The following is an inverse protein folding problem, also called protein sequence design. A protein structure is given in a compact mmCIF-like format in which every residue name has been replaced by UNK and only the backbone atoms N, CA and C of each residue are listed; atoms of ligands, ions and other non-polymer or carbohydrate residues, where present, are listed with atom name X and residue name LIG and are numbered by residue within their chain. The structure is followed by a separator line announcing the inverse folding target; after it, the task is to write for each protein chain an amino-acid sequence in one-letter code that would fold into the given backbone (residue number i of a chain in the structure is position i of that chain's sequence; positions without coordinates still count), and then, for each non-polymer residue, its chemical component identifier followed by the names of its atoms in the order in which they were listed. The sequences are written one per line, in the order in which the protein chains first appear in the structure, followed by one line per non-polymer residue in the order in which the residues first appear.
data_IF_265390877369
#
_entry.id   IF_265390877369
#
_cell.length_a   1.000
_cell.length_b   1.000
_cell.length_c   1.000
_cell.angle_alpha   90.00
_cell.angle_beta   90.00
_cell.angle_gamma   90.00
#
_symmetry.space_group_name_H-M   'P 1'
#
loop_
_entity.id
_entity.type
_entity.pdbx_description
1 polymer ?
#
# COMPACT_ATOMS: atom_id res chain seq x y z
N UNK A 1 -22.09 18.30 -3.82
CA UNK A 1 -20.79 17.41 -3.30
C UNK A 1 -20.36 16.03 -3.87
N UNK A 2 -19.68 16.45 -5.25
CA UNK A 2 -18.91 14.84 -5.59
C UNK A 2 -18.21 14.19 -5.09
N UNK A 3 -17.83 14.26 -3.48
CA UNK A 3 -17.14 13.77 -2.67
C UNK A 3 -17.75 12.69 -2.09
N UNK A 4 -19.01 12.26 -2.59
CA UNK A 4 -19.92 11.72 -1.35
C UNK A 4 -20.88 10.89 -2.51
N UNK A 5 -20.36 10.70 -4.01
CA UNK A 5 -21.02 9.97 -4.81
C UNK A 5 -19.67 8.40 -4.75
N UNK A 6 -20.80 7.60 -4.81
CA UNK A 6 -19.79 6.10 -5.05
C UNK A 6 -19.17 6.41 -6.54
N UNK A 7 -19.41 7.05 -7.50
CA UNK A 7 -18.73 7.14 -8.59
C UNK A 7 -17.69 8.45 -8.85
N UNK A 8 -16.65 7.79 -8.97
CA UNK A 8 -15.38 8.63 -9.31
C UNK A 8 -14.77 8.78 -10.12
N UNK A 9 -14.64 10.11 -10.92
CA UNK A 9 -13.90 10.28 -11.94
C UNK A 9 -12.37 10.15 -12.15
N UNK A 10 -11.56 9.36 -11.95
CA UNK A 10 -10.20 9.63 -11.97
C UNK A 10 -9.34 9.30 -13.87
N UNK A 11 -8.29 9.89 -14.09
CA UNK A 11 -7.49 9.79 -14.95
C UNK A 11 -6.81 8.50 -15.25
N UNK A 12 -6.91 7.69 -16.43
CA UNK A 12 -6.09 6.61 -16.44
C UNK A 12 -4.43 7.24 -16.94
N UNK A 13 -3.79 6.38 -16.30
CA UNK A 13 -2.21 6.87 -16.55
C UNK A 13 -1.96 5.96 -18.24
N UNK A 14 -1.16 6.71 -18.76
CA UNK A 14 -0.45 5.99 -19.67
C UNK A 14 0.00 4.47 -19.53
N UNK A 15 -0.34 3.54 -20.46
CA UNK A 15 -0.31 2.26 -20.49
C UNK A 15 1.33 1.38 -20.02
N UNK A 16 2.60 2.35 -20.63
CA UNK A 16 3.62 2.63 -20.13
C UNK A 16 4.35 2.67 -18.57
N UNK A 17 3.43 3.53 -18.13
CA UNK A 17 3.38 3.78 -16.90
C UNK A 17 3.14 2.68 -15.63
N UNK A 18 2.58 1.65 -15.91
CA UNK A 18 2.17 0.50 -15.33
C UNK A 18 2.93 -0.48 -15.57
N UNK A 19 3.02 -1.25 -14.23
CA UNK A 19 4.20 -2.24 -14.10
C UNK A 19 3.18 -3.19 -13.68
N UNK A 20 2.13 -2.85 -13.99
CA UNK A 20 1.26 -4.32 -14.11
C UNK A 20 -0.02 -4.03 -14.81
N UNK A 21 -0.61 -4.81 -15.79
CA UNK A 21 -1.66 -4.86 -16.74
C UNK A 21 -2.78 -4.77 -15.87
N UNK A 22 -3.29 -4.90 -15.27
CA UNK A 22 -4.17 -4.69 -14.33
C UNK A 22 -4.15 -3.89 -12.87
N UNK A 23 -3.63 -3.32 -12.76
CA UNK A 23 -2.98 -2.22 -11.69
C UNK A 23 -4.18 -0.48 -12.31
N UNK A 24 -4.53 -0.52 -10.99
CA UNK A 24 -5.35 0.73 -11.18
C UNK A 24 -4.72 2.20 -10.92
N UNK A 25 -5.20 3.36 -11.29
CA UNK A 25 -4.57 5.03 -11.13
C UNK A 25 -4.04 4.82 -9.43
N UNK A 26 -3.13 5.15 -9.46
CA UNK A 26 -3.17 5.63 -7.53
C UNK A 26 -4.22 6.37 -6.94
N UNK A 27 -4.51 7.12 -7.72
CA UNK A 27 -5.56 8.25 -6.96
C UNK A 27 -6.91 7.01 -6.28
N UNK A 28 -7.48 6.71 -7.08
CA UNK A 28 -8.13 5.56 -6.38
C UNK A 28 -8.24 5.30 -5.03
N UNK A 29 -7.08 4.66 -5.30
CA UNK A 29 -6.36 4.31 -3.90
C UNK A 29 -6.39 5.32 -2.82
N UNK A 30 -5.81 6.16 -3.05
CA UNK A 30 -5.73 7.40 -2.12
C UNK A 30 -6.85 8.25 -2.11
N UNK A 31 -7.75 8.03 -3.05
CA UNK A 31 -9.00 8.78 -2.62
C UNK A 31 -10.26 7.81 -1.76
N UNK A 32 -9.87 6.51 -1.46
CA UNK A 32 -9.97 5.07 -0.73
C UNK A 32 -10.23 5.93 0.87
N UNK A 33 -8.43 5.67 0.49
CA UNK A 33 -7.97 5.65 1.82
C UNK A 33 -7.92 7.05 2.54
N UNK A 34 -8.19 8.07 2.61
CA UNK A 34 -8.63 9.36 2.70
C UNK A 34 -10.15 9.64 2.98
N UNK A 35 -10.88 8.89 2.35
CA UNK A 35 -11.97 9.09 2.84
C UNK A 35 -13.08 7.90 3.59
N UNK A 36 -12.07 6.70 3.76
CA UNK A 36 -11.93 5.58 5.12
C UNK A 36 -11.60 5.84 5.87
N UNK A 37 -10.18 6.25 5.96
CA UNK A 37 -9.33 5.90 6.79
C UNK A 37 -8.84 7.17 7.68
N UNK A 38 -8.20 7.11 8.88
CA UNK A 38 -7.48 8.83 9.22
C UNK A 38 -5.82 8.30 9.38
N UNK A 39 -5.02 8.88 9.40
CA UNK A 39 -3.74 8.73 9.37
C UNK A 39 -3.74 7.74 10.58
N UNK A 40 -2.44 6.81 10.60
CA UNK A 40 -1.76 5.70 11.20
C UNK A 40 -2.92 4.65 11.55
N UNK A 41 -3.94 5.03 10.55
CA UNK A 41 -5.37 3.63 11.08
C UNK A 41 -4.65 2.26 10.27
N UNK A 42 -5.50 1.45 10.38
CA UNK A 42 -4.77 0.09 10.04
C UNK A 42 -6.08 -0.34 8.78
N UNK A 43 -5.32 -0.46 7.61
CA UNK A 43 -6.22 -1.22 6.61
C UNK A 43 -5.66 -2.65 6.57
N UNK A 44 -6.53 -3.40 5.79
CA UNK A 44 -6.11 -4.79 5.48
C UNK A 44 -6.62 -4.74 4.03
N UNK A 45 -5.79 -5.42 3.14
CA UNK A 45 -5.90 -5.72 1.93
C UNK A 45 -5.36 -7.26 1.64
N UNK A 46 -6.68 -7.79 1.13
CA UNK A 46 -6.50 -9.07 1.05
C UNK A 46 -6.39 -9.74 -0.39
N UNK A 47 -5.94 -9.13 -0.91
CA UNK A 47 -5.61 -9.12 -2.26
C UNK A 47 -4.56 -8.03 -2.90
N UNK A 48 -3.56 -7.90 -2.24
CA UNK A 48 -2.55 -6.79 -2.59
C UNK A 48 -2.46 -6.61 -3.80
N UNK A 49 -2.21 -7.71 -4.81
CA UNK A 49 -1.89 -7.38 -6.01
C UNK A 49 -0.30 -6.98 -6.46
N UNK A 50 0.11 -5.76 -6.93
CA UNK A 50 1.52 -4.89 -6.88
C UNK A 50 1.42 -4.21 -5.79
N UNK A 51 0.88 -4.02 -4.98
CA UNK A 51 0.83 -3.18 -3.44
C UNK A 51 0.82 -1.86 -3.39
N UNK A 52 -0.46 -1.25 -4.68
CA UNK A 52 -0.68 -0.16 -4.54
C UNK A 52 -1.37 0.25 -3.52
N UNK A 53 -2.28 -0.40 -2.92
CA UNK A 53 -2.62 0.03 -1.63
C UNK A 53 -1.72 0.60 -0.48
N UNK A 54 -0.18 -0.73 -0.68
CA UNK A 54 0.72 -0.25 0.73
C UNK A 54 1.47 0.91 0.41
N UNK A 55 1.53 0.87 -1.21
CA UNK A 55 2.23 2.33 -1.88
C UNK A 55 1.33 3.81 -1.63
N UNK A 56 0.58 3.28 -1.60
CA UNK A 56 -0.71 4.63 -0.99
C UNK A 56 -0.65 5.06 0.21
N UNK A 57 -0.79 3.86 0.90
CA UNK A 57 -1.15 3.91 2.25
C UNK A 57 0.38 4.31 3.06
N UNK A 58 1.66 3.88 2.50
CA UNK A 58 2.80 4.71 3.20
C UNK A 58 2.87 6.44 2.71
N UNK A 59 2.24 6.75 1.42
CA UNK A 59 2.12 8.16 1.37
C UNK A 59 1.30 9.02 2.32
N UNK A 60 0.14 8.40 2.52
CA UNK A 60 -1.03 8.90 3.44
C UNK A 60 -0.70 8.50 4.82
N UNK A 61 0.28 7.91 5.45
CA UNK A 61 0.93 7.91 6.92
C UNK A 61 -0.06 7.17 7.52
N UNK A 62 -0.64 6.14 6.53
CA UNK A 62 -1.31 5.03 7.25
C UNK A 62 -0.65 3.32 7.32
N UNK A 63 -0.93 2.19 7.79
CA UNK A 63 -0.43 0.83 7.89
C UNK A 63 -0.87 0.12 7.34
N UNK A 64 -0.68 -0.85 6.28
CA UNK A 64 -1.27 -2.08 5.51
C UNK A 64 -1.08 -3.52 6.92
N UNK A 65 -1.49 -4.44 6.22
CA UNK A 65 -1.70 -5.68 6.39
C UNK A 65 -2.06 -6.17 5.39
N UNK A 66 -1.53 -6.42 4.54
CA UNK A 66 -1.69 -7.28 3.11
C UNK A 66 -1.45 -8.56 3.11
N UNK A 67 -2.20 -9.21 2.10
CA UNK A 67 -1.65 -11.07 1.92
C UNK A 67 -1.75 -10.99 0.29
N UNK A 68 -0.88 -11.60 -0.50
CA UNK A 68 -0.85 -11.48 -1.67
C UNK A 68 -0.57 -13.02 -2.10
N UNK A 69 -1.06 -13.92 -2.98
CA UNK A 69 -0.59 -15.07 -3.03
C UNK A 69 0.17 -15.30 -3.96
N UNK A 70 0.64 -14.55 -5.17
CA UNK A 70 1.61 -15.05 -5.80
C UNK A 70 2.62 -14.08 -5.64
N UNK A 71 3.96 -14.75 -5.71
CA UNK A 71 5.78 -14.56 -5.56
C UNK A 71 5.88 -13.32 -6.42
N UNK A 72 5.45 -13.09 -7.65
CA UNK A 72 6.23 -12.46 -8.34
C UNK A 72 5.33 -10.52 -7.48
N UNK A 73 4.54 -10.62 -7.69
CA UNK A 73 3.73 -9.46 -7.03
C UNK A 73 3.70 -9.27 -5.40
N UNK A 74 4.33 -10.31 -4.55
CA UNK A 74 5.30 -9.84 -3.67
C UNK A 74 6.71 -8.97 -3.40
N UNK A 75 7.31 -9.15 -4.58
CA UNK A 75 8.69 -9.44 -5.02
C UNK A 75 8.43 -7.60 -5.71
N UNK A 76 7.63 -7.10 -6.38
CA UNK A 76 7.27 -6.42 -7.05
C UNK A 76 6.86 -4.86 -5.91
N UNK A 77 5.97 -5.74 -4.69
CA UNK A 77 5.68 -4.78 -3.61
C UNK A 77 6.98 -4.87 -2.93
N UNK A 78 7.59 -5.46 -2.59
CA UNK A 78 9.46 -5.04 -1.78
C UNK A 78 9.58 -4.18 -2.81
N UNK A 79 9.72 -4.61 -3.91
CA UNK A 79 11.01 -3.25 -4.69
C UNK A 79 10.31 -1.83 -4.26
N UNK A 80 8.89 -1.96 -4.97
CA UNK A 80 8.00 -0.31 -4.97
C UNK A 80 8.09 0.41 -3.49
N UNK A 81 8.43 -0.91 -2.32
CA UNK A 81 8.29 -0.06 -1.54
C UNK A 81 9.64 0.22 -0.30
N UNK A 82 10.59 -0.29 -1.02
CA UNK A 82 12.23 -0.45 -0.93
C UNK A 82 12.41 1.41 -1.69
N UNK A 83 11.86 1.64 -2.96
CA UNK A 83 12.12 2.41 -3.56
C UNK A 83 11.37 3.99 -3.33
N UNK A 84 10.50 3.68 -2.44
CA UNK A 84 9.47 4.72 -1.81
C UNK A 84 10.25 5.21 -0.94
N UNK A 85 10.30 4.57 0.00
CA UNK A 85 10.65 4.75 1.44
C UNK A 85 12.65 4.84 1.60
N UNK A 86 13.12 4.07 0.92
CA UNK A 86 14.33 3.41 1.28
C UNK A 86 15.02 2.74 2.26
N UNK A 87 14.04 1.94 2.50
CA UNK A 87 13.85 0.92 3.63
C UNK A 87 13.86 -0.12 2.90
N UNK A 88 15.10 -1.10 3.84
CA UNK A 88 14.64 -2.45 3.72
C UNK A 88 13.68 -3.63 4.22
N UNK A 89 12.88 -3.98 3.25
CA UNK A 89 12.22 -4.92 3.42
C UNK A 89 12.61 -5.97 4.71
N UNK A 90 12.32 -6.73 5.68
CA UNK A 90 12.69 -7.62 6.73
C UNK A 90 11.82 -8.74 6.67
N UNK A 91 12.59 -10.09 5.64
CA UNK A 91 12.00 -11.52 6.24
C UNK A 91 11.71 -11.71 7.02
N UNK A 92 10.45 -12.75 7.74
CA UNK A 92 10.21 -13.34 9.12
C UNK A 92 9.51 -14.87 8.52
N UNK A 93 10.38 -15.52 8.78
CA UNK A 93 10.14 -16.69 9.05
C UNK A 93 8.63 -17.25 10.25
N UNK A 94 8.03 -18.09 9.67
CA UNK A 94 7.01 -18.54 10.65
C UNK A 94 7.25 -18.86 12.23
N UNK A 95 8.41 -19.04 12.27
CA UNK A 95 8.76 -19.71 13.65
C UNK A 95 9.61 -18.89 14.01
N UNK A 96 9.47 -17.27 13.77
CA UNK A 96 10.74 -16.13 14.60
C UNK A 96 9.68 -15.38 14.71
N UNK A 97 10.28 -14.73 15.74
CA UNK A 97 9.25 -13.82 16.81
C UNK A 97 9.21 -12.41 15.90
N UNK A 98 8.74 -11.51 15.57
CA UNK A 98 8.77 -10.48 15.15
C UNK A 98 10.08 -9.42 15.86
N UNK A 99 10.88 -9.35 15.48
CA UNK A 99 11.76 -8.30 16.07
C UNK A 99 10.83 -7.14 16.17
N UNK A 100 10.82 -6.83 17.60
CA UNK A 100 10.73 -5.67 18.47
C UNK A 100 11.96 -4.13 18.19
N UNK A 101 12.83 -4.68 17.59
CA UNK A 101 13.48 -3.90 17.21
C UNK A 101 13.57 -2.78 16.15
N UNK A 102 13.47 -1.40 15.84
CA UNK A 102 12.89 -0.71 14.65
C UNK A 102 11.23 0.03 14.63
N UNK A 103 10.39 -1.00 15.69
CA UNK A 103 9.21 0.27 15.39
C UNK A 103 10.00 1.10 16.42
N UNK A 104 10.60 2.37 15.98
CA UNK A 104 10.26 3.62 16.44
C UNK A 104 9.06 3.71 16.37
N UNK A 105 8.41 3.82 17.67
CA UNK A 105 6.90 3.65 17.49
C UNK A 105 6.23 4.82 16.58
N UNK A 106 6.01 4.72 15.55
CA UNK A 106 5.63 5.11 14.55
C UNK A 106 4.33 6.18 15.69
N UNK A 107 5.20 7.17 16.57
CA UNK A 107 4.49 7.99 17.62
C UNK A 107 3.29 9.08 16.94
N UNK A 108 2.76 8.56 17.51
CA UNK A 108 1.76 9.59 17.24
C UNK A 108 1.84 10.63 17.24
N UNK A 109 1.86 11.46 16.19
CA UNK A 109 2.41 13.03 16.34
C UNK A 109 1.99 13.48 17.42
#
# INVERSE_FOLDING_TARGET
MLNNLDLWLVKRLPGNEYEHSTMKPPEVYEKAIRRCTKPRQIILDSFSGSGSTLIAAEELKRRVFAVEIEPAFCDLTIKRFEALTGQKAIVIKPDEEIPQTGTTPRTAP
#
